data_IF_930397624831
#
_entry.id   IF_930397624831
#
_cell.length_a   1.000
_cell.length_b   1.000
_cell.length_c   1.000
_cell.angle_alpha   90.00
_cell.angle_beta   90.00
_cell.angle_gamma   90.00
#
_symmetry.space_group_name_H-M   'P 1'
#
loop_
_entity.id
_entity.type
_entity.pdbx_description
1 polymer ?
#
# COMPACT_ATOMS: atom_id res chain seq x y z
N UNK A 1 -8.65 12.70 20.72
CA UNK A 1 -9.54 11.73 21.08
C UNK A 1 -9.00 10.69 22.09
N UNK A 2 -7.71 10.10 21.09
CA UNK A 2 -7.10 8.83 22.08
C UNK A 2 -5.90 8.86 23.44
N UNK A 3 -5.48 10.09 23.36
CA UNK A 3 -4.94 10.59 24.41
C UNK A 3 -6.03 10.45 25.62
N UNK A 4 -7.12 11.72 25.54
CA UNK A 4 -7.95 11.31 26.32
C UNK A 4 -8.76 10.42 26.43
N UNK A 5 -8.65 9.35 25.92
CA UNK A 5 -9.77 8.02 25.68
C UNK A 5 -8.87 7.20 26.64
N UNK A 6 -7.71 7.23 27.09
CA UNK A 6 -6.45 6.49 27.33
C UNK A 6 -6.75 5.18 26.30
N UNK A 7 -7.22 5.18 25.37
CA UNK A 7 -7.21 4.00 24.08
C UNK A 7 -5.82 3.85 23.10
N UNK A 8 -4.97 2.58 23.81
CA UNK A 8 -3.94 2.32 22.85
C UNK A 8 -4.44 1.85 21.47
N UNK A 9 -5.28 1.54 20.82
CA UNK A 9 -6.07 1.15 19.61
C UNK A 9 -5.71 2.54 19.33
N UNK A 10 -6.47 3.65 19.25
CA UNK A 10 -6.39 5.12 19.03
C UNK A 10 -5.10 5.60 18.72
N UNK A 11 -4.48 5.82 19.21
CA UNK A 11 -2.87 5.70 19.83
C UNK A 11 -2.22 5.17 18.33
N UNK A 12 -2.43 4.04 18.24
CA UNK A 12 -1.68 2.76 17.39
C UNK A 12 -2.45 3.73 15.28
N UNK A 13 -3.83 4.02 15.66
CA UNK A 13 -4.23 4.33 14.67
C UNK A 13 -3.69 5.76 14.50
N UNK A 14 -3.78 6.67 15.15
CA UNK A 14 -3.29 7.96 14.68
C UNK A 14 -2.03 8.05 14.35
N UNK A 15 -0.55 7.18 15.20
CA UNK A 15 0.51 7.36 14.39
C UNK A 15 0.70 5.92 13.06
N UNK A 16 -0.35 5.38 12.62
CA UNK A 16 -0.46 4.52 11.29
C UNK A 16 -0.86 5.83 10.22
N UNK A 17 -2.41 6.91 10.36
CA UNK A 17 -2.56 7.85 9.70
C UNK A 17 -1.07 8.69 9.37
N UNK A 18 -0.52 9.09 10.56
CA UNK A 18 0.62 9.90 10.38
C UNK A 18 2.11 9.78 9.12
N UNK A 19 2.13 8.16 9.53
CA UNK A 19 2.70 7.39 8.85
C UNK A 19 1.92 7.38 6.95
N UNK A 20 0.85 7.35 7.07
CA UNK A 20 0.34 7.55 5.84
C UNK A 20 0.59 9.09 5.22
N UNK A 21 0.55 9.89 5.63
CA UNK A 21 0.87 11.60 5.29
C UNK A 21 2.22 11.58 5.05
N UNK A 22 3.12 11.05 5.60
CA UNK A 22 4.78 10.83 5.26
C UNK A 22 4.81 10.15 4.16
N UNK A 23 4.41 9.35 3.32
CA UNK A 23 4.12 8.52 2.23
C UNK A 23 3.70 8.97 1.75
N UNK A 24 2.41 10.33 1.20
CA UNK A 24 1.94 10.96 0.48
C UNK A 24 2.74 12.02 0.16
N UNK A 25 3.68 12.69 1.19
CA UNK A 25 4.54 13.91 0.70
C UNK A 25 5.94 13.36 0.30
N UNK A 26 6.68 11.87 0.61
CA UNK A 26 8.00 11.14 -0.38
C UNK A 26 6.59 11.22 -2.01
N UNK A 27 5.57 11.08 -1.96
CA UNK A 27 5.10 10.57 -3.39
C UNK A 27 4.71 12.32 -4.11
N UNK A 28 4.12 12.93 -3.77
CA UNK A 28 4.29 14.44 -3.85
C UNK A 28 5.68 15.51 -4.42
N UNK A 29 6.71 14.97 -3.66
CA UNK A 29 7.64 15.56 -3.79
C UNK A 29 8.67 14.69 -5.48
N UNK A 30 8.63 13.27 -4.90
CA UNK A 30 9.06 12.36 -5.93
C UNK A 30 8.19 12.54 -7.38
N UNK A 31 7.13 12.66 -7.14
CA UNK A 31 6.29 13.04 -8.61
C UNK A 31 6.93 14.61 -9.36
N UNK A 32 6.76 15.53 -8.22
CA UNK A 32 6.84 16.68 -8.50
C UNK A 32 8.36 16.87 -9.42
N UNK A 33 9.37 16.51 -8.84
CA UNK A 33 10.50 16.41 -8.84
C UNK A 33 11.01 15.59 -10.16
N UNK A 34 10.51 14.67 -10.58
CA UNK A 34 10.72 13.55 -11.56
C UNK A 34 10.31 14.31 -12.90
N UNK A 35 8.85 15.46 -12.80
CA UNK A 35 8.49 16.25 -13.80
C UNK A 35 9.44 17.93 -14.26
N UNK A 36 10.27 17.52 -13.54
CA UNK A 36 11.21 18.68 -13.78
C UNK A 36 11.98 18.15 -15.15
N UNK A 37 12.09 19.32 -15.64
CA UNK A 37 12.54 19.42 -17.06
C UNK A 37 14.41 19.34 -16.96
N UNK A 38 14.83 19.08 -17.96
CA UNK A 38 16.41 18.79 -17.95
C UNK A 38 17.18 20.38 -17.31
N UNK A 39 18.36 19.95 -16.73
CA UNK A 39 19.07 21.25 -16.77
C UNK A 39 20.32 21.00 -16.59
N UNK A 40 21.35 21.92 -16.43
CA UNK A 40 22.84 21.73 -16.58
C UNK A 40 23.26 20.54 -16.21
N UNK A 41 22.87 20.25 -14.70
CA UNK A 41 23.24 19.02 -13.71
C UNK A 41 22.71 17.68 -14.26
N UNK A 42 21.48 17.77 -14.55
CA UNK A 42 20.79 16.57 -14.80
C UNK A 42 20.18 16.42 -16.83
N UNK A 43 21.29 16.22 -17.14
CA UNK A 43 20.87 16.45 -18.74
C UNK A 43 20.08 16.03 -19.17
N UNK A 44 19.42 14.67 -18.74
CA UNK A 44 18.49 13.76 -18.97
C UNK A 44 17.41 13.86 -18.24
N UNK A 45 17.14 14.75 -17.58
CA UNK A 45 15.70 15.43 -17.08
C UNK A 45 15.68 14.31 -15.72
N UNK A 46 14.78 14.63 -14.56
CA UNK A 46 14.65 14.16 -13.13
C UNK A 46 13.58 12.91 -13.11
N UNK A 47 13.22 12.15 -14.12
CA UNK A 47 12.57 11.22 -14.19
C UNK A 47 12.76 10.21 -13.29
N UNK A 48 13.94 9.91 -13.26
CA UNK A 48 14.83 8.35 -12.60
C UNK A 48 14.53 9.22 -11.01
N UNK A 49 13.96 9.97 -10.43
CA UNK A 49 13.92 10.52 -8.88
C UNK A 49 12.30 10.02 -8.53
N UNK A 50 11.55 10.26 -9.63
CA UNK A 50 10.14 9.60 -9.18
C UNK A 50 10.32 7.86 -8.94
N UNK A 51 11.10 7.36 -9.96
CA UNK A 51 11.30 5.71 -9.46
C UNK A 51 12.26 5.37 -8.06
N UNK A 52 13.22 6.52 -7.74
CA UNK A 52 13.51 6.30 -6.39
C UNK A 52 12.85 6.79 -5.41
N UNK A 53 11.39 7.38 -5.68
CA UNK A 53 10.15 7.26 -4.77
C UNK A 53 9.35 6.08 -4.33
N UNK A 54 8.92 5.47 -5.94
CA UNK A 54 8.47 4.32 -6.46
C UNK A 54 9.42 3.12 -5.42
N UNK A 55 10.34 3.30 -5.35
CA UNK A 55 11.44 1.86 -4.84
C UNK A 55 11.26 2.13 -3.28
N UNK A 56 11.24 3.09 -2.66
CA UNK A 56 11.11 3.51 -1.18
C UNK A 56 9.74 3.17 -1.26
N UNK A 57 8.60 3.46 -1.72
CA UNK A 57 6.91 2.68 -1.37
C UNK A 57 7.05 1.53 -1.39
N UNK A 58 7.55 1.07 -2.57
CA UNK A 58 8.10 -0.34 -2.78
C UNK A 58 8.40 -0.87 -1.95
N UNK A 59 8.87 -0.81 -0.99
CA UNK A 59 9.86 -1.61 -0.07
C UNK A 59 9.37 -1.64 1.52
N UNK A 60 8.84 -0.12 1.44
CA UNK A 60 7.49 0.09 2.62
C UNK A 60 6.23 -0.62 2.81
N UNK A 61 5.58 -1.02 1.73
CA UNK A 61 4.95 -1.71 1.66
C UNK A 61 5.17 -3.18 1.52
N UNK A 62 6.09 -3.52 1.41
CA UNK A 62 6.57 -5.07 1.29
C UNK A 62 7.17 -4.78 2.84
N UNK A 63 7.72 -4.51 3.28
CA UNK A 63 7.83 -4.26 5.18
C UNK A 63 6.36 -4.55 5.64
N UNK A 64 5.52 -3.70 5.51
CA UNK A 64 3.98 -3.73 6.27
C UNK A 64 3.25 -4.99 5.70
N UNK A 65 3.36 -5.61 4.21
CA UNK A 65 2.77 -6.70 4.00
C UNK A 65 3.63 -8.00 4.77
N UNK A 66 4.94 -8.13 5.13
CA UNK A 66 5.49 -9.30 5.85
C UNK A 66 4.86 -9.08 7.47
N UNK A 67 4.78 -7.68 8.22
CA UNK A 67 4.64 -7.15 9.28
C UNK A 67 3.32 -8.29 9.48
N UNK A 68 2.42 -7.87 8.75
CA UNK A 68 0.63 -8.75 8.48
C UNK A 68 0.87 -9.99 8.44
N UNK A 69 1.73 -10.81 7.53
CA UNK A 69 1.92 -12.12 7.02
C UNK A 69 2.60 -12.62 8.75
N UNK A 70 3.13 -11.82 9.08
CA UNK A 70 4.37 -12.63 10.54
C UNK A 70 3.13 -12.49 11.56
N UNK A 71 2.41 -12.03 11.50
CA UNK A 71 1.72 -11.60 13.07
C UNK A 71 0.38 -12.39 12.47
N UNK A 72 0.10 -12.90 11.74
CA UNK A 72 -0.83 -13.90 10.89
C UNK A 72 -0.42 -15.59 11.40
N UNK A 73 0.68 -15.61 10.91
CA UNK A 73 1.59 -16.54 11.24
C UNK A 73 2.06 -17.14 12.47
N UNK A 74 2.01 -16.26 13.57
CA UNK A 74 2.39 -16.34 14.76
C UNK A 74 1.68 -16.53 15.89
N UNK A 75 -0.12 -16.77 15.11
CA UNK A 75 -1.19 -16.50 15.85
C UNK A 75 -1.59 -17.73 15.66
N UNK A 76 -1.19 -18.11 14.20
CA UNK A 76 -1.50 -19.83 13.52
C UNK A 76 -1.00 -20.61 14.66
N UNK A 77 0.41 -20.76 14.83
CA UNK A 77 1.32 -21.34 15.79
C UNK A 77 1.64 -21.36 16.82
N UNK A 78 0.89 -19.99 17.36
CA UNK A 78 0.57 -19.71 18.83
C UNK A 78 -0.72 -20.57 19.29
N UNK A 79 -1.40 -20.87 18.52
CA UNK A 79 -2.67 -21.42 18.79
C UNK A 79 -3.72 -20.39 19.14
N UNK A 80 -4.94 -20.77 18.82
CA UNK A 80 -5.78 -19.13 18.94
C UNK A 80 -6.06 -19.55 20.62
N UNK A 81 -5.56 -19.21 21.69
CA UNK A 81 -6.00 -19.64 23.37
C UNK A 81 -5.51 -18.14 23.26
N UNK A 82 -6.46 -17.63 23.94
CA UNK A 82 -6.86 -16.19 24.42
C UNK A 82 -6.64 -15.07 24.15
N UNK A 83 -7.14 -14.79 22.57
CA UNK A 83 -7.36 -13.27 22.29
C UNK A 83 -9.12 -13.22 22.83
N UNK A 84 -9.02 -12.34 23.97
CA UNK A 84 -10.19 -11.96 24.40
C UNK A 84 -10.68 -11.01 23.30
N UNK A 85 -11.98 -11.30 22.21
CA UNK A 85 -12.45 -10.57 21.07
C UNK A 85 -13.50 -9.91 21.92
N UNK A 86 -13.00 -8.55 21.77
CA UNK A 86 -13.76 -7.46 21.80
C UNK A 86 -14.45 -7.09 21.32
N UNK A 87 -16.04 -7.47 21.68
CA UNK A 87 -17.20 -6.80 20.14
C UNK A 87 -17.33 -5.73 20.12
N UNK A 88 -17.02 -4.94 19.15
CA UNK A 88 -16.79 -3.75 18.51
C UNK A 88 -18.42 -3.38 18.99
N UNK A 89 -18.75 -1.95 19.54
CA UNK A 89 -20.01 -1.51 19.40
C UNK A 89 -20.25 -1.03 18.50
N UNK A 90 -21.92 -1.00 17.84
CA UNK A 90 -22.12 -0.41 16.65
C UNK A 90 -21.73 0.92 16.03
N UNK A 91 -20.89 1.87 17.03
CA UNK A 91 -20.39 2.91 16.46
C UNK A 91 -19.02 2.55 15.90
N UNK A 92 -17.83 1.76 16.82
CA UNK A 92 -16.91 1.54 16.23
C UNK A 92 -16.57 1.16 14.76
N UNK A 93 -17.84 -0.33 14.52
CA UNK A 93 -18.05 -0.62 13.53
C UNK A 93 -18.30 0.29 12.23
N UNK A 94 -19.52 0.98 12.38
CA UNK A 94 -19.62 2.02 11.50
C UNK A 94 -18.61 2.96 10.82
N UNK A 95 -17.96 3.10 12.11
CA UNK A 95 -16.41 3.88 11.90
C UNK A 95 -15.85 2.92 10.89
N UNK A 96 -15.49 1.94 10.73
CA UNK A 96 -14.24 1.23 10.44
C UNK A 96 -14.84 0.43 9.18
N UNK A 97 -16.18 0.41 8.88
CA UNK A 97 -16.53 0.70 7.34
C UNK A 97 -16.43 1.81 6.66
N UNK A 98 -16.75 2.98 7.02
CA UNK A 98 -16.34 4.20 6.29
C UNK A 98 -15.61 4.18 6.31
N UNK A 99 -14.49 4.36 7.05
CA UNK A 99 -12.80 4.33 7.03
C UNK A 99 -12.05 3.30 5.66
N UNK A 100 -12.83 2.17 5.19
CA UNK A 100 -12.16 0.84 4.84
C UNK A 100 -13.04 1.93 3.09
N UNK A 101 -14.32 2.39 3.04
CA UNK A 101 -14.99 3.17 1.74
C UNK A 101 -14.21 4.00 1.52
N UNK A 102 -13.91 4.78 2.67
CA UNK A 102 -12.89 6.16 2.17
C UNK A 102 -11.08 5.67 1.81
N UNK A 103 -10.48 4.01 2.00
CA UNK A 103 -9.44 4.34 1.94
C UNK A 103 -9.51 3.40 0.56
N UNK A 104 -10.72 2.83 0.32
CA UNK A 104 -10.48 2.01 -1.23
C UNK A 104 -10.99 3.20 -2.10
N UNK A 105 -11.31 4.37 -2.11
CA UNK A 105 -11.66 5.40 -3.02
C UNK A 105 -11.15 6.01 -3.20
N UNK A 106 -9.64 6.59 -2.17
CA UNK A 106 -8.33 7.08 -2.22
C UNK A 106 -7.57 6.26 -2.82
N UNK A 107 -7.38 4.45 -2.93
CA UNK A 107 -7.01 3.91 -3.96
C UNK A 107 -7.49 4.07 -5.17
N UNK A 108 -8.90 3.99 -5.75
CA UNK A 108 -9.27 3.93 -7.19
C UNK A 108 -8.87 5.20 -7.62
N UNK A 109 -9.30 6.87 -6.68
CA UNK A 109 -8.37 8.08 -6.71
C UNK A 109 -7.37 8.16 -7.63
N UNK A 110 -6.62 7.95 -6.81
CA UNK A 110 -4.60 7.75 -6.96
C UNK A 110 -4.43 7.04 -8.36
N UNK A 111 -5.01 5.55 -8.57
CA UNK A 111 -4.50 4.66 -9.11
C UNK A 111 -5.23 5.14 -10.46
N UNK A 112 -6.18 6.26 -10.88
CA UNK A 112 -6.64 6.67 -12.02
C UNK A 112 -5.79 7.73 -12.54
N UNK A 113 -5.25 8.50 -10.93
CA UNK A 113 -4.01 9.51 -11.80
C UNK A 113 -2.96 8.59 -12.16
N UNK A 114 -2.81 7.77 -11.22
CA UNK A 114 -1.37 7.50 -11.97
C UNK A 114 -0.98 6.56 -12.88
N UNK A 115 -2.16 5.94 -13.00
CA UNK A 115 -2.00 5.36 -15.03
C UNK A 115 -2.35 6.51 -15.93
N UNK A 116 -3.03 7.27 -15.80
CA UNK A 116 -2.75 8.37 -16.97
C UNK A 116 -1.65 9.18 -17.16
N UNK A 117 -1.01 9.35 -15.95
CA UNK A 117 0.64 10.02 -16.33
C UNK A 117 1.34 9.17 -15.77
N UNK A 118 1.60 7.93 -15.71
CA UNK A 118 2.30 6.78 -16.19
C UNK A 118 2.79 6.72 -14.72
N UNK A 119 3.07 6.98 -13.41
CA UNK A 119 3.22 7.55 -12.43
C UNK A 119 3.84 6.33 -11.35
N UNK A 120 5.07 5.56 -11.00
CA UNK A 120 5.31 4.49 -10.66
C UNK A 120 5.06 4.74 -9.17
N UNK A 121 5.60 6.28 -8.75
CA UNK A 121 5.14 6.65 -7.02
C UNK A 121 3.55 6.33 -6.91
N UNK A 122 2.99 7.09 -7.75
CA UNK A 122 0.99 7.06 -7.49
C UNK A 122 0.98 5.96 -7.53
N UNK A 123 1.36 4.99 -8.26
CA UNK A 123 0.91 3.26 -8.26
C UNK A 123 1.40 2.59 -6.81
N UNK A 124 2.10 3.11 -6.42
CA UNK A 124 2.82 2.41 -4.99
C UNK A 124 2.09 3.01 -4.15
N UNK A 125 1.71 4.44 -3.82
CA UNK A 125 0.77 5.11 -2.78
C UNK A 125 -0.37 4.66 -2.86
N UNK A 126 -1.47 4.52 -4.36
CA UNK A 126 -2.51 3.63 -3.98
C UNK A 126 -2.30 2.56 -3.68
N UNK A 127 -1.10 1.31 -4.12
CA UNK A 127 -1.45 0.02 -3.39
C UNK A 127 -1.24 0.29 -1.91
N UNK A 128 -0.36 1.64 -1.37
CA UNK A 128 -0.25 1.61 0.59
C UNK A 128 -1.67 1.61 0.43
N UNK A 129 -2.63 2.41 0.60
CA UNK A 129 -3.95 2.92 0.71
C UNK A 129 -5.07 1.53 0.64
N UNK A 130 -4.99 0.64 -0.47
CA UNK A 130 -5.38 -0.40 -0.96
C UNK A 130 -4.88 -1.72 0.52
N UNK A 131 -3.77 -1.82 0.91
CA UNK A 131 -3.28 -2.47 1.65
C UNK A 131 -4.09 -2.43 2.80
N UNK A 132 -3.71 -0.65 3.26
CA UNK A 132 -4.82 -0.49 4.76
C UNK A 132 -5.92 -0.80 4.73
N UNK A 133 -7.00 -0.62 3.45
CA UNK A 133 -8.31 -1.22 3.38
C UNK A 133 -8.16 -2.75 3.78
N UNK A 134 -7.77 -3.17 2.63
CA UNK A 134 -8.01 -4.84 2.77
C UNK A 134 -7.18 -5.07 4.21
N UNK A 135 -6.35 -4.56 5.00
CA UNK A 135 -6.16 -5.27 6.76
C UNK A 135 -7.27 -4.98 7.29
N UNK A 136 -7.93 -4.02 7.12
CA UNK A 136 -9.20 -3.45 7.67
C UNK A 136 -10.34 -4.28 7.67
N UNK A 137 -10.29 -4.67 6.17
CA UNK A 137 -11.16 -5.69 5.56
C UNK A 137 -11.14 -7.10 6.52
N UNK A 138 -9.78 -7.47 6.62
CA UNK A 138 -9.23 -8.75 7.32
C UNK A 138 -9.97 -8.76 8.87
N UNK A 139 -9.65 -7.85 9.30
CA UNK A 139 -9.76 -7.72 10.70
C UNK A 139 -11.37 -7.92 11.26
N UNK A 140 -12.12 -7.30 10.01
CA UNK A 140 -13.29 -7.31 10.27
C UNK A 140 -13.83 -8.40 9.93
N UNK A 141 -13.22 -9.37 9.20
CA UNK A 141 -13.33 -11.12 8.85
C UNK A 141 -13.58 -11.99 9.93
N UNK A 142 -12.24 -11.46 10.54
CA UNK A 142 -11.44 -12.09 11.45
C UNK A 142 -12.50 -11.92 12.79
N UNK A 143 -13.12 -11.14 13.10
CA UNK A 143 -14.20 -10.23 14.59
C UNK A 143 -15.53 -11.69 13.69
N UNK A 144 -16.11 -11.34 12.48
CA UNK A 144 -16.82 -12.26 12.54
C UNK A 144 -17.18 -13.43 12.45
N UNK A 145 -15.75 -13.90 11.83
CA UNK A 145 -15.43 -15.17 12.06
C UNK A 145 -15.52 -15.66 13.62
N UNK A 146 -15.09 -14.94 14.42
CA UNK A 146 -14.46 -15.40 15.86
C UNK A 146 -15.83 -15.35 16.70
N UNK A 147 -16.56 -14.39 16.48
CA UNK A 147 -17.98 -14.35 16.28
C UNK A 147 -18.67 -15.71 16.22
N UNK A 148 -18.69 -16.37 15.65
CA UNK A 148 -19.37 -17.57 14.40
C UNK A 148 -18.77 -18.91 14.82
N UNK A 149 -17.38 -18.80 16.06
CA UNK A 149 -16.49 -19.76 16.49
C UNK A 149 -15.67 -20.54 16.18
N UNK A 150 -15.10 -19.62 14.50
CA UNK A 150 -13.91 -19.77 13.67
C UNK A 150 -12.48 -18.92 13.86
N UNK A 151 -12.11 -18.94 15.03
CA UNK A 151 -10.95 -18.06 15.47
C UNK A 151 -9.59 -17.88 14.13
N UNK A 152 -9.74 -19.11 13.33
CA UNK A 152 -8.56 -19.39 12.25
C UNK A 152 -9.01 -18.02 11.52
N UNK A 153 -9.87 -17.79 11.07
CA UNK A 153 -10.54 -17.07 10.14
C UNK A 153 -9.61 -15.60 10.13
N UNK A 154 -9.14 -14.88 10.85
CA UNK A 154 -8.73 -13.55 11.28
C UNK A 154 -6.90 -13.78 10.84
N UNK A 155 -6.07 -15.27 11.17
CA UNK A 155 -5.02 -15.02 11.09
C UNK A 155 -4.76 -15.67 9.44
N UNK A 156 -5.67 -16.35 9.39
CA UNK A 156 -5.93 -16.70 7.28
C UNK A 156 -6.04 -15.72 6.88
N UNK A 157 -6.92 -15.19 7.00
CA UNK A 157 -6.73 -14.08 6.36
C UNK A 157 -5.90 -12.79 5.89
N UNK A 158 -5.03 -12.36 7.19
CA UNK A 158 -3.41 -11.98 7.35
C UNK A 158 -2.51 -12.41 6.22
N UNK A 159 -2.65 -13.68 6.45
CA UNK A 159 -1.62 -14.66 5.46
C UNK A 159 -2.09 -14.30 3.93
N UNK A 160 -2.98 -14.29 3.55
CA UNK A 160 -3.39 -14.17 2.00
C UNK A 160 -3.23 -12.76 1.80
N UNK A 161 -3.82 -11.71 2.41
CA UNK A 161 -3.92 -10.49 2.42
C UNK A 161 -2.37 -10.12 1.71
N UNK A 162 -1.32 -10.25 3.12
CA UNK A 162 0.37 -10.52 3.03
C UNK A 162 0.57 -10.67 1.49
N UNK A 163 0.03 -12.11 0.82
CA UNK A 163 1.01 -12.25 0.09
C UNK A 163 -0.13 -11.36 -1.52
N UNK A 164 -0.93 -10.83 -1.47
CA UNK A 164 -1.24 -10.13 -2.01
C UNK A 164 -0.99 -8.81 -2.33
N UNK A 165 -0.12 -7.86 -1.05
CA UNK A 165 0.55 -6.96 -0.83
C UNK A 165 2.15 -7.18 -1.13
N UNK A 166 2.51 -8.45 -0.79
CA UNK A 166 4.19 -8.47 -1.48
C UNK A 166 3.88 -8.88 -2.76
N UNK A 167 3.10 -9.54 -3.39
CA UNK A 167 2.94 -9.11 -4.68
C UNK A 167 2.98 -7.82 -5.80
N UNK A 168 2.02 -7.17 -4.79
CA UNK A 168 1.99 -5.74 -5.30
C UNK A 168 3.13 -5.02 -5.19
N UNK A 169 4.06 -5.00 -3.87
CA UNK A 169 5.06 -4.28 -3.95
C UNK A 169 6.35 -5.24 -5.11
N UNK A 170 6.57 -6.17 -5.20
CA UNK A 170 7.10 -6.88 -6.19
C UNK A 170 7.28 -6.33 -7.45
N UNK A 171 6.17 -6.26 -8.12
CA UNK A 171 5.26 -5.50 -9.21
C UNK A 171 6.00 -3.85 -9.36
N UNK A 172 5.95 -3.35 -7.98
CA UNK A 172 6.11 -1.86 -8.50
C UNK A 172 7.68 -1.87 -7.74
N UNK A 173 8.14 -2.95 -7.48
CA UNK A 173 10.15 -2.78 -7.21
C UNK A 173 10.75 -2.93 -8.54
N UNK A 174 9.96 -3.73 -9.00
CA UNK A 174 10.69 -4.30 -10.39
C UNK A 174 10.02 -3.47 -11.29
N UNK A 175 9.70 -2.67 -11.57
CA UNK A 175 9.16 -1.69 -12.27
C UNK A 175 9.71 -0.53 -12.15
N UNK A 176 10.04 0.05 -11.33
CA UNK A 176 11.02 1.00 -10.45
C UNK A 176 12.10 0.76 -10.95
N UNK A 177 13.12 -0.34 -10.58
CA UNK A 177 14.46 -0.77 -11.02
C UNK A 177 14.36 -0.75 -13.08
N UNK A 178 13.89 -1.38 -13.54
CA UNK A 178 13.08 -1.18 -14.87
C UNK A 178 13.47 0.13 -15.36
N UNK A 179 13.10 1.18 -14.91
CA UNK A 179 13.01 2.50 -15.25
C UNK A 179 14.75 3.49 -15.03
N UNK A 180 15.18 2.59 -13.97
CA UNK A 180 16.71 3.03 -13.50
C UNK A 180 17.38 2.96 -14.19
N UNK A 181 18.05 1.38 -14.56
CA UNK A 181 18.40 0.72 -15.56
C UNK A 181 18.08 0.48 -16.88
N UNK A 182 17.49 1.23 -17.23
CA UNK A 182 17.25 1.96 -18.50
C UNK A 182 16.97 0.66 -19.37
N UNK A 183 15.60 -0.09 -18.89
CA UNK A 183 14.95 -1.44 -19.55
C UNK A 183 14.39 -1.25 -20.81
N UNK A 184 14.68 -1.66 -21.56
CA UNK A 184 13.98 -1.67 -23.23
C UNK A 184 12.32 -1.32 -23.24
N UNK A 185 12.07 -0.83 -24.01
CA UNK A 185 10.68 -0.40 -24.15
C UNK A 185 10.06 -1.72 -24.45
N UNK A 186 8.52 -2.05 -24.24
CA UNK A 186 7.75 -2.89 -25.20
C UNK A 186 8.25 -3.23 -26.48
N UNK A 187 8.25 -4.24 -27.08
CA UNK A 187 8.30 -4.51 -28.14
C UNK A 187 7.79 -3.82 -29.44
N UNK A 188 6.43 -3.43 -28.96
CA UNK A 188 5.22 -3.07 -29.85
C UNK A 188 5.87 -1.99 -29.92
N UNK A 189 6.09 -0.89 -29.14
CA UNK A 189 6.85 0.55 -28.75
C UNK A 189 7.71 0.44 -29.70
N UNK A 190 8.57 -0.16 -29.65
CA UNK A 190 9.97 -0.77 -30.44
C UNK A 190 9.31 -0.73 -31.80
N UNK A 191 8.68 -1.32 -32.15
CA UNK A 191 8.06 -1.66 -33.80
C UNK A 191 7.41 -0.65 -34.39
N UNK A 192 6.43 0.30 -33.45
CA UNK A 192 5.96 1.09 -34.13
C UNK A 192 6.75 2.66 -34.20
N UNK A 193 8.30 2.91 -32.82
CA UNK A 193 8.76 3.50 -33.87
C UNK A 193 9.62 2.96 -34.77
N UNK A 194 10.06 1.95 -35.00
CA UNK A 194 10.89 1.76 -36.54
C UNK A 194 9.94 1.83 -37.70
N UNK A 195 8.72 1.72 -37.35
CA UNK A 195 7.54 1.88 -38.59
C UNK A 195 7.53 3.52 -38.80
N UNK A 196 7.82 3.77 -37.78
CA UNK A 196 7.82 6.24 -38.02
C UNK A 196 9.29 6.39 -38.69
N UNK A 197 9.99 5.79 -38.37
CA UNK A 197 11.74 6.12 -38.83
C UNK A 197 11.79 5.93 -40.02
N UNK A 198 11.05 4.54 -40.47
CA UNK A 198 11.70 4.04 -42.10
C UNK A 198 10.23 4.33 -43.11
#
# INVERSE_FOLDING_TARGET
AGVIGHSSAMISDAIHSESDVFSTIVVMIGVKIGGKESDKNHQYGHERLESVASLILALTLAVTGCGIGYGGLKTIIAGSEGASIQVPTALPLAAAILSIVAKEGMYWYTMRAAVQINSGALKADAWHHRSDALSSVGSLVGIGGAMLGYTILDPLARVIICVFILKAAFDIFRDAIGKMTDEACDDRMVEAVKALVV
#
